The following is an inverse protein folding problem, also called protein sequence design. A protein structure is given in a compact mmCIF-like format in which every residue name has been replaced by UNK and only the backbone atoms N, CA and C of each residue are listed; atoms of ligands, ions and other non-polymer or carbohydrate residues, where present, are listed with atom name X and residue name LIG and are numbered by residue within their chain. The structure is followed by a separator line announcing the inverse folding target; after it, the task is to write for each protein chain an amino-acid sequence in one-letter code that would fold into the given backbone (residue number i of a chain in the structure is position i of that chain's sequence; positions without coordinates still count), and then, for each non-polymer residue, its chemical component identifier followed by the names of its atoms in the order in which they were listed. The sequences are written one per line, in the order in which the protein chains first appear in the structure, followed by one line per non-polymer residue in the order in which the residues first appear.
data_IF_305771072006
#
_entry.id   IF_305771072006
#
_cell.length_a   1.000
_cell.length_b   1.000
_cell.length_c   1.000
_cell.angle_alpha   90.00
_cell.angle_beta   90.00
_cell.angle_gamma   90.00
#
_symmetry.space_group_name_H-M   'P 1'
#
loop_
_entity.id
_entity.type
_entity.pdbx_description
1 polymer ?
#
# COMPACT_ATOMS: atom_id res chain seq x y z
N UNK A 1 23.55 61.68 32.94
CA UNK A 1 24.49 61.20 32.05
C UNK A 1 25.03 60.19 31.30
N UNK A 2 24.70 59.90 30.24
CA UNK A 2 25.49 58.26 29.31
C UNK A 2 24.38 57.50 29.58
N UNK A 3 23.90 56.70 29.05
CA UNK A 3 23.93 55.97 27.84
C UNK A 3 24.09 54.39 27.77
N UNK A 4 23.49 53.54 26.91
CA UNK A 4 22.95 53.86 26.03
C UNK A 4 22.16 52.39 25.44
N UNK A 5 20.64 52.34 24.90
CA UNK A 5 20.31 51.73 23.50
C UNK A 5 21.14 50.24 23.26
N UNK A 6 19.98 49.71 22.51
CA UNK A 6 20.61 48.63 21.79
C UNK A 6 19.17 47.30 22.13
N UNK A 7 17.93 46.46 21.21
CA UNK A 7 17.85 46.88 19.88
C UNK A 7 17.10 46.00 19.69
N UNK A 8 15.46 46.21 19.31
CA UNK A 8 14.41 44.74 18.59
C UNK A 8 14.89 44.66 17.51
N UNK A 9 15.08 43.37 16.59
CA UNK A 9 14.53 42.28 15.67
C UNK A 9 15.06 41.24 15.62
N UNK A 10 13.81 40.35 15.86
CA UNK A 10 13.37 40.00 14.31
C UNK A 10 14.35 38.67 13.54
N UNK A 11 13.71 38.03 13.89
CA UNK A 11 13.75 36.31 12.86
C UNK A 11 12.99 35.35 12.59
N UNK A 12 12.83 36.04 11.08
CA UNK A 12 12.27 34.75 10.29
C UNK A 12 13.23 33.79 9.56
N UNK A 13 13.08 32.64 9.85
CA UNK A 13 13.64 31.59 9.48
C UNK A 13 12.74 30.51 8.59
N UNK A 14 11.69 30.45 7.56
CA UNK A 14 12.29 29.76 6.14
C UNK A 14 12.81 28.25 6.82
N UNK A 15 12.46 27.30 5.53
CA UNK A 15 11.83 25.82 5.35
C UNK A 15 13.14 26.10 4.14
N UNK A 16 14.07 25.28 4.51
CA UNK A 16 14.97 24.45 3.66
C UNK A 16 15.26 22.91 3.96
N UNK A 17 15.36 22.37 3.28
CA UNK A 17 15.41 20.90 3.22
C UNK A 17 17.09 20.56 2.86
N UNK A 18 17.56 19.63 3.72
CA UNK A 18 18.74 18.93 3.58
C UNK A 18 18.64 17.33 3.76
N UNK A 19 18.85 16.97 2.22
CA UNK A 19 19.56 15.48 1.82
C UNK A 19 20.57 15.49 2.38
N UNK A 20 21.68 14.63 3.67
CA UNK A 20 22.67 14.12 3.36
C UNK A 20 23.17 12.64 4.15
N UNK A 21 23.17 11.42 2.82
CA UNK A 21 23.20 10.32 2.88
C UNK A 21 25.02 10.25 3.70
N UNK A 22 24.51 8.90 4.52
CA UNK A 22 26.06 8.54 5.46
C UNK A 22 25.80 7.05 4.99
N UNK A 23 26.97 6.66 4.33
CA UNK A 23 26.99 4.91 3.67
C UNK A 23 28.53 4.71 4.53
N UNK A 24 29.12 3.45 5.38
CA UNK A 24 29.82 3.35 5.65
C UNK A 24 29.67 1.57 5.88
N UNK A 25 30.14 0.79 4.92
CA UNK A 25 30.61 -0.53 5.03
C UNK A 25 31.52 -1.43 6.15
N UNK A 26 31.47 -2.97 5.68
CA UNK A 26 30.69 -3.81 5.91
C UNK A 26 31.88 -4.49 6.80
N UNK A 27 31.38 -5.76 6.85
CA UNK A 27 31.95 -7.16 7.47
C UNK A 27 32.01 -8.14 6.89
N UNK A 28 33.11 -8.99 6.38
CA UNK A 28 33.33 -10.21 6.00
C UNK A 28 32.81 -11.24 5.19
N UNK A 29 33.35 -11.58 3.70
CA UNK A 29 33.03 -12.28 2.99
C UNK A 29 33.55 -13.88 3.48
N UNK A 30 32.72 -14.69 3.11
CA UNK A 30 32.72 -16.11 2.98
C UNK A 30 33.51 -16.91 1.53
N UNK A 31 34.15 -17.16 1.49
CA UNK A 31 34.79 -17.88 -0.20
C UNK A 31 34.04 -19.69 0.28
N UNK A 32 33.71 -19.23 -0.80
CA UNK A 32 32.52 -20.24 -1.76
C UNK A 32 31.37 -20.15 -2.17
N UNK A 33 31.13 -19.14 -3.67
CA UNK A 33 30.32 -19.04 -4.16
C UNK A 33 30.72 -18.67 -6.09
N UNK A 34 31.64 -19.32 -6.66
CA UNK A 34 31.89 -18.94 -7.77
C UNK A 34 30.54 -19.37 -9.14
N UNK A 35 30.10 -18.30 -9.57
CA UNK A 35 29.19 -18.60 -10.70
C UNK A 35 29.54 -18.73 -11.84
N UNK A 36 29.29 -19.77 -12.37
CA UNK A 36 30.03 -20.20 -13.78
C UNK A 36 29.91 -18.99 -14.92
N UNK A 37 30.49 -19.25 -15.78
CA UNK A 37 30.47 -18.07 -16.76
C UNK A 37 29.03 -18.26 -17.99
N UNK A 38 28.01 -16.97 -17.53
CA UNK A 38 26.95 -16.85 -18.13
C UNK A 38 27.20 -15.86 -19.42
N UNK A 39 26.64 -16.26 -20.88
CA UNK A 39 26.77 -15.43 -21.61
C UNK A 39 26.24 -14.15 -22.28
N UNK A 40 26.29 -13.03 -22.44
CA UNK A 40 25.87 -11.67 -22.21
C UNK A 40 25.40 -11.77 -23.50
N UNK A 41 23.63 -11.59 -22.96
CA UNK A 41 22.60 -10.95 -24.51
C UNK A 41 22.84 -9.59 -24.49
N UNK A 42 23.49 -8.76 -25.50
CA UNK A 42 23.38 -7.91 -25.83
C UNK A 42 22.36 -7.38 -26.48
N UNK A 43 21.36 -7.00 -25.52
CA UNK A 43 20.26 -6.30 -25.93
C UNK A 43 20.38 -4.74 -25.69
N UNK A 44 20.50 -4.08 -26.75
CA UNK A 44 21.11 -2.41 -25.92
C UNK A 44 19.37 -1.99 -25.43
N UNK A 45 19.16 -1.50 -24.51
CA UNK A 45 18.02 -0.91 -23.66
C UNK A 45 18.24 0.67 -24.39
N UNK A 46 17.50 0.73 -25.31
CA UNK A 46 17.28 2.01 -26.14
C UNK A 46 15.75 2.86 -25.71
N UNK A 47 16.20 3.57 -24.70
CA UNK A 47 15.04 5.03 -24.38
C UNK A 47 14.82 5.85 -25.63
N UNK A 48 14.30 5.44 -26.56
CA UNK A 48 14.13 6.48 -27.68
C UNK A 48 13.85 7.72 -27.28
N UNK A 49 14.51 8.93 -27.05
CA UNK A 49 14.27 10.32 -26.78
C UNK A 49 13.56 10.71 -27.61
N UNK A 50 12.21 11.55 -27.66
CA UNK A 50 11.05 12.06 -28.11
C UNK A 50 11.75 13.24 -28.30
N UNK A 51 11.74 13.80 -29.66
CA UNK A 51 11.68 14.92 -30.29
C UNK A 51 10.69 16.13 -30.11
N UNK A 52 11.03 16.92 -29.25
CA UNK A 52 10.18 18.61 -29.42
C UNK A 52 9.69 19.00 -30.35
N UNK A 53 7.82 18.62 -30.97
CA UNK A 53 7.62 19.22 -32.43
C UNK A 53 6.56 20.45 -32.24
N UNK A 54 6.99 21.81 -32.24
CA UNK A 54 6.49 22.65 -32.12
C UNK A 54 4.54 22.81 -33.01
N UNK A 55 3.46 22.83 -32.36
CA UNK A 55 2.29 23.18 -33.65
C UNK A 55 1.07 24.04 -32.85
N UNK A 56 0.89 24.81 -33.52
CA UNK A 56 0.39 25.91 -33.00
C UNK A 56 -1.71 25.97 -32.86
N UNK A 57 -2.00 26.66 -32.13
CA UNK A 57 -3.38 26.62 -31.98
C UNK A 57 -4.54 25.36 -32.02
N UNK A 58 -5.36 25.38 -30.80
CA UNK A 58 -6.75 25.29 -30.72
C UNK A 58 -6.92 23.50 -30.16
N UNK A 59 -6.47 23.56 -29.26
CA UNK A 59 -7.40 22.36 -28.05
C UNK A 59 -6.62 22.20 -26.83
N UNK A 60 -6.63 22.33 -26.09
CA UNK A 60 -6.24 22.25 -25.00
C UNK A 60 -6.11 20.52 -24.72
N UNK A 61 -5.04 20.00 -25.90
CA UNK A 61 -4.59 18.52 -25.80
C UNK A 61 -3.58 18.93 -24.45
N UNK A 62 -4.52 18.26 -22.88
CA UNK A 62 -3.06 17.81 -22.61
C UNK A 62 -2.04 17.19 -22.38
N UNK A 63 -1.16 17.85 -21.46
CA UNK A 63 0.65 17.45 -21.93
C UNK A 63 0.53 15.77 -21.79
N UNK A 64 0.81 15.15 -22.58
CA UNK A 64 1.74 13.62 -22.27
C UNK A 64 2.68 13.52 -21.14
N UNK A 65 2.31 13.34 -19.79
CA UNK A 65 3.48 13.44 -18.87
C UNK A 65 4.18 11.57 -18.83
N UNK A 66 3.50 10.50 -19.27
CA UNK A 66 4.10 9.09 -19.54
C UNK A 66 3.59 8.38 -20.52
N UNK A 67 4.43 8.11 -21.30
CA UNK A 67 3.96 7.20 -22.01
C UNK A 67 4.93 5.82 -22.05
N UNK A 68 4.43 4.15 -21.48
CA UNK A 68 5.00 3.16 -21.25
C UNK A 68 4.83 2.13 -22.21
N UNK A 69 5.48 1.22 -22.80
CA UNK A 69 4.63 0.22 -23.49
C UNK A 69 5.62 -1.47 -23.28
N UNK A 70 4.70 -1.89 -22.95
CA UNK A 70 5.65 -3.52 -22.80
C UNK A 70 4.95 -4.64 -23.54
N UNK A 71 5.66 -5.37 -23.88
CA UNK A 71 4.94 -6.37 -25.35
C UNK A 71 5.25 -7.99 -24.33
N UNK A 72 4.49 -9.10 -24.32
CA UNK A 72 4.72 -10.76 -24.10
C UNK A 72 3.70 -11.60 -24.97
N UNK A 73 4.65 -12.67 -25.57
CA UNK A 73 4.19 -12.85 -26.41
C UNK A 73 3.56 -12.22 -28.04
N UNK A 74 1.96 -12.26 -28.26
CA UNK A 74 1.66 -11.63 -28.89
C UNK A 74 0.48 -10.07 -28.01
N UNK A 75 0.88 -9.99 -26.96
CA UNK A 75 -0.04 -9.26 -26.00
C UNK A 75 0.94 -7.75 -26.22
N UNK A 76 0.28 -6.45 -26.49
CA UNK A 76 1.12 -5.40 -26.26
C UNK A 76 0.15 -4.39 -25.14
N UNK A 77 1.35 -4.09 -24.61
CA UNK A 77 0.15 -3.18 -22.96
C UNK A 77 0.69 -1.38 -22.93
N UNK A 78 0.02 -0.75 -23.62
CA UNK A 78 -0.08 0.56 -23.72
C UNK A 78 -0.55 1.45 -22.71
N UNK A 79 0.29 2.19 -21.90
CA UNK A 79 -0.52 3.08 -20.90
C UNK A 79 0.11 4.83 -21.24
N UNK A 80 -0.90 5.34 -21.32
CA UNK A 80 -0.46 6.62 -21.54
C UNK A 80 -0.72 8.18 -20.76
N UNK A 81 0.06 8.67 -19.68
CA UNK A 81 -0.46 8.92 -19.00
C UNK A 81 -0.37 10.56 -18.91
N UNK A 82 -1.24 11.67 -19.07
CA UNK A 82 -1.50 13.27 -18.66
C UNK A 82 -1.50 13.59 -17.76
N UNK A 83 -1.73 15.43 -17.45
CA UNK A 83 -1.32 15.99 -16.20
C UNK A 83 -2.92 15.23 -15.59
N UNK A 84 -3.98 15.10 -15.80
CA UNK A 84 -4.89 15.01 -15.19
C UNK A 84 -5.67 13.77 -15.49
N UNK A 85 -5.79 12.80 -16.46
CA UNK A 85 -5.94 11.90 -16.52
C UNK A 85 -4.91 10.62 -17.35
N UNK A 86 -5.52 9.29 -17.77
CA UNK A 86 -4.54 8.65 -18.21
C UNK A 86 -5.09 7.00 -18.79
N UNK A 87 -4.57 6.47 -19.71
CA UNK A 87 -5.22 5.38 -20.49
C UNK A 87 -4.15 4.17 -20.13
N UNK A 88 -4.87 2.94 -20.35
CA UNK A 88 -4.50 1.63 -20.41
C UNK A 88 -5.12 0.91 -21.39
N UNK A 89 -4.51 0.54 -22.35
CA UNK A 89 -5.12 -0.26 -23.35
C UNK A 89 -4.07 -1.18 -23.41
N UNK A 90 -4.81 -2.72 -23.62
CA UNK A 90 -4.29 -4.24 -23.38
C UNK A 90 -4.81 -4.43 -24.96
N UNK A 91 -4.03 -5.09 -26.22
CA UNK A 91 -3.86 -5.57 -27.25
C UNK A 91 -3.61 -7.12 -27.36
N UNK A 92 -3.94 -7.72 -28.08
CA UNK A 92 -3.59 -9.12 -28.74
C UNK A 92 -3.42 -9.60 -30.03
N UNK A 93 -2.07 -9.78 -30.79
CA UNK A 93 -2.25 -9.95 -32.24
C UNK A 93 -2.64 -8.39 -32.74
N UNK A 94 -2.58 -7.07 -32.52
CA UNK A 94 -3.62 -6.11 -32.75
C UNK A 94 -4.63 -5.77 -32.62
N UNK A 95 -5.51 -6.60 -32.21
CA UNK A 95 -6.41 -6.17 -31.57
C UNK A 95 -6.65 -5.82 -30.41
N UNK A 96 -7.53 -5.08 -30.05
CA UNK A 96 -7.54 -4.06 -28.71
C UNK A 96 -8.29 -4.89 -27.83
N UNK A 97 -7.99 -5.82 -26.59
CA UNK A 97 -8.77 -6.38 -25.96
C UNK A 97 -9.51 -5.63 -24.69
N UNK A 98 -8.93 -5.02 -23.88
CA UNK A 98 -9.22 -3.84 -22.93
C UNK A 98 -8.59 -2.75 -22.95
N UNK A 99 -9.80 -1.45 -22.94
CA UNK A 99 -9.42 -0.02 -22.49
C UNK A 99 -9.77 0.49 -21.04
N UNK A 100 -9.14 1.42 -20.57
CA UNK A 100 -9.21 2.11 -19.28
C UNK A 100 -9.08 3.10 -19.83
N UNK A 101 -9.52 4.29 -19.36
CA UNK A 101 -9.81 5.95 -19.21
C UNK A 101 -9.81 6.67 -18.20
N UNK A 102 -9.16 7.08 -17.25
CA UNK A 102 -9.79 7.39 -16.22
C UNK A 102 -9.02 8.57 -15.55
N UNK A 103 -9.32 9.80 -14.72
CA UNK A 103 -8.68 10.82 -14.20
C UNK A 103 -7.78 10.16 -13.15
N UNK A 104 -6.79 9.77 -13.48
CA UNK A 104 -6.05 8.83 -13.17
C UNK A 104 -4.59 8.45 -13.71
N UNK A 105 -3.63 8.02 -13.23
CA UNK A 105 -2.20 7.69 -13.96
C UNK A 105 -1.63 6.02 -13.69
N UNK A 106 -1.53 5.33 -14.25
CA UNK A 106 -1.47 3.98 -14.36
C UNK A 106 0.06 3.91 -14.44
N UNK A 107 0.53 2.45 -14.28
CA UNK A 107 2.06 2.44 -13.90
C UNK A 107 1.92 0.65 -14.14
N UNK A 108 3.13 -0.27 -14.75
CA UNK A 108 3.79 -1.43 -14.57
C UNK A 108 4.31 -1.76 -13.72
N UNK A 109 2.89 -2.63 -12.77
CA UNK A 109 4.08 -2.90 -11.00
C UNK A 109 5.36 -3.78 -11.02
N UNK A 110 6.19 -3.55 -10.33
CA UNK A 110 7.17 -4.27 -10.15
C UNK A 110 7.45 -4.83 -9.24
N UNK A 111 8.01 -6.03 -8.89
CA UNK A 111 8.54 -6.70 -7.62
C UNK A 111 9.78 -6.66 -7.66
N UNK A 112 10.59 -6.87 -6.33
CA UNK A 112 12.10 -6.96 -6.13
C UNK A 112 12.34 -8.56 -5.48
N UNK A 113 13.08 -9.24 -6.58
CA UNK A 113 13.49 -10.38 -6.40
C UNK A 113 15.41 -10.24 -6.27
N UNK A 114 15.88 -10.31 -4.91
CA UNK A 114 17.16 -9.69 -4.91
C UNK A 114 17.66 -8.38 -5.28
N UNK A 115 18.42 -8.28 -6.30
CA UNK A 115 18.95 -6.98 -7.02
C UNK A 115 18.32 -7.06 -8.22
N UNK A 116 16.93 -7.35 -8.87
CA UNK A 116 16.95 -7.61 -10.23
C UNK A 116 14.84 -6.98 -9.90
N UNK A 117 14.27 -6.25 -10.37
CA UNK A 117 13.32 -5.98 -10.23
C UNK A 117 12.67 -7.17 -11.99
N UNK A 118 11.56 -7.36 -11.01
CA UNK A 118 10.48 -7.53 -12.52
C UNK A 118 9.75 -7.34 -12.37
N UNK A 119 8.69 -7.05 -13.65
CA UNK A 119 7.68 -6.20 -14.01
C UNK A 119 6.64 -7.45 -13.96
N UNK A 120 5.40 -7.15 -13.78
CA UNK A 120 4.74 -8.02 -13.57
C UNK A 120 3.67 -8.04 -14.82
N UNK A 121 4.43 -8.42 -15.74
CA UNK A 121 3.99 -8.54 -17.26
C UNK A 121 4.46 -10.07 -17.54
N UNK A 122 4.11 -11.13 -17.58
CA UNK A 122 4.21 -12.36 -17.48
C UNK A 122 4.67 -13.86 -16.75
N UNK A 123 4.77 -13.09 -15.74
CA UNK A 123 5.24 -13.86 -14.27
C UNK A 123 3.75 -14.39 -13.82
N UNK A 124 3.59 -16.45 -13.49
CA UNK A 124 1.96 -16.41 -12.87
C UNK A 124 2.28 -16.05 -11.28
N UNK A 125 1.53 -15.01 -11.44
CA UNK A 125 1.77 -14.75 -9.20
C UNK A 125 0.80 -15.55 -9.09
N UNK A 126 -0.48 -15.91 -9.63
CA UNK A 126 -2.32 -16.86 -9.21
C UNK A 126 -1.77 -17.93 -8.99
N UNK A 127 -0.54 -18.53 -9.68
CA UNK A 127 -0.11 -20.28 -9.28
C UNK A 127 -0.52 -21.14 -9.80
N UNK A 128 -1.07 -20.95 -11.17
CA UNK A 128 -2.31 -20.97 -11.95
C UNK A 128 -1.84 -21.56 -13.57
N UNK A 129 -0.24 -21.53 -13.62
CA UNK A 129 0.13 -21.56 -14.93
C UNK A 129 -0.12 -20.69 -15.84
N UNK A 130 -0.67 -19.26 -15.75
CA UNK A 130 -1.01 -18.76 -16.47
C UNK A 130 -0.08 -17.72 -16.60
N UNK A 131 0.58 -16.91 -17.57
CA UNK A 131 1.33 -15.22 -17.15
C UNK A 131 0.18 -14.92 -16.93
N UNK A 132 0.41 -13.59 -16.22
CA UNK A 132 -0.34 -12.21 -15.73
C UNK A 132 0.23 -11.11 -15.89
N UNK A 133 -0.42 -10.19 -15.86
CA UNK A 133 -0.09 -8.77 -16.11
C UNK A 133 -0.72 -7.90 -14.71
N UNK A 134 0.31 -7.05 -13.71
CA UNK A 134 -0.64 -6.14 -13.53
C UNK A 134 -0.26 -4.67 -13.50
N UNK A 135 -1.14 -4.08 -13.33
CA UNK A 135 -1.37 -2.73 -13.82
C UNK A 135 -1.49 -1.85 -12.23
N UNK A 136 -0.68 -0.97 -11.75
CA UNK A 136 -1.24 -0.38 -10.58
C UNK A 136 -1.74 0.96 -11.21
N UNK A 137 -3.21 1.72 -10.73
CA UNK A 137 -3.89 3.02 -11.01
C UNK A 137 -3.68 4.28 -10.08
N UNK A 138 -3.39 5.03 -9.96
CA UNK A 138 -3.38 5.60 -9.09
C UNK A 138 -4.22 7.28 -9.13
N UNK A 139 -5.24 7.45 -8.20
CA UNK A 139 -5.82 8.72 -8.59
C UNK A 139 -5.92 10.26 -8.32
N UNK A 140 -4.60 10.53 -8.47
CA UNK A 140 -3.81 11.98 -8.81
C UNK A 140 -4.11 13.10 -7.71
N UNK A 141 -4.55 12.23 -6.74
CA UNK A 141 -5.17 13.41 -4.87
C UNK A 141 -4.00 13.48 -4.03
N UNK A 142 -4.08 14.59 -3.20
CA UNK A 142 -2.97 14.21 -2.17
C UNK A 142 -2.53 13.20 -1.01
N UNK A 143 -4.14 12.24 -0.84
CA UNK A 143 -3.81 10.76 -0.60
C UNK A 143 -4.48 9.97 -1.14
N UNK A 144 -3.94 9.83 -2.98
CA UNK A 144 -4.34 9.13 -3.65
C UNK A 144 -4.69 7.88 -3.15
N UNK A 145 -5.61 7.06 -3.73
CA UNK A 145 -6.23 5.75 -3.53
C UNK A 145 -5.27 4.91 -4.73
N UNK A 146 -4.72 3.80 -4.62
CA UNK A 146 -3.96 2.97 -5.31
C UNK A 146 -4.98 1.77 -5.75
N UNK A 147 -5.47 1.98 -6.96
CA UNK A 147 -6.03 0.29 -7.50
C UNK A 147 -5.14 -0.52 -8.07
N UNK A 148 -4.97 -1.99 -8.21
CA UNK A 148 -4.45 -2.70 -8.40
C UNK A 148 -5.44 -4.01 -9.45
N UNK A 149 -5.00 -3.62 -10.95
CA UNK A 149 -5.60 -4.45 -12.02
C UNK A 149 -4.70 -5.81 -12.29
N UNK A 150 -5.43 -7.07 -11.97
CA UNK A 150 -4.94 -8.02 -12.23
C UNK A 150 -5.62 -9.03 -13.49
N UNK A 151 -4.65 -9.33 -14.36
CA UNK A 151 -5.22 -9.72 -15.66
C UNK A 151 -4.40 -10.91 -15.96
N UNK A 152 -4.91 -11.81 -16.56
CA UNK A 152 -4.22 -13.10 -17.36
C UNK A 152 -4.17 -12.61 -18.56
N UNK A 153 -2.48 -13.10 -19.04
CA UNK A 153 -2.91 -12.81 -20.30
C UNK A 153 -1.70 -13.88 -21.39
N UNK A 154 -2.96 -15.13 -20.96
CA UNK A 154 -1.87 -16.11 -21.61
C UNK A 154 -2.92 -16.67 -23.06
N UNK A 155 -3.46 -17.53 -23.28
CA UNK A 155 -4.10 -18.03 -24.48
C UNK A 155 -5.14 -17.78 -24.21
N UNK A 156 -5.89 -17.04 -23.41
CA UNK A 156 -7.00 -16.42 -23.49
C UNK A 156 -6.86 -15.26 -22.00
N UNK A 157 -7.25 -14.14 -23.01
CA UNK A 157 -7.16 -12.85 -21.86
C UNK A 157 -8.50 -12.69 -21.14
N UNK A 158 -8.20 -12.71 -20.15
CA UNK A 158 -9.35 -12.63 -18.94
C UNK A 158 -8.61 -11.20 -17.72
N UNK A 159 -9.59 -10.38 -17.20
CA UNK A 159 -9.88 -9.50 -16.54
C UNK A 159 -9.54 -10.34 -15.20
N UNK A 160 -9.00 -10.15 -13.96
CA UNK A 160 -8.89 -11.36 -12.97
C UNK A 160 -10.24 -10.62 -12.01
N UNK A 161 -9.53 -9.29 -11.34
CA UNK A 161 -9.60 -8.40 -10.38
C UNK A 161 -9.10 -7.04 -10.01
N UNK A 162 -9.91 -5.88 -10.02
CA UNK A 162 -9.21 -4.73 -9.12
C UNK A 162 -9.43 -4.82 -7.84
N UNK A 163 -8.28 -4.39 -7.53
CA UNK A 163 -8.14 -4.08 -5.74
C UNK A 163 -8.05 -2.76 -5.65
N UNK A 164 -9.24 -2.59 -4.73
CA UNK A 164 -8.71 -0.89 -4.04
C UNK A 164 -7.68 -0.92 -3.09
N UNK A 165 -6.72 -0.70 -2.78
CA UNK A 165 -5.64 -0.50 -1.79
C UNK A 165 -5.51 0.73 -1.42
N UNK A 166 -6.28 1.51 -1.46
CA UNK A 166 -6.40 2.79 -0.57
C UNK A 166 -5.02 3.49 -1.00
N UNK A 167 -4.71 4.34 0.29
CA UNK A 167 -3.46 4.72 0.32
C UNK A 167 -2.16 4.13 0.86
N UNK A 168 -1.91 2.93 0.09
CA UNK A 168 -1.13 2.25 0.34
C UNK A 168 -0.14 2.38 -0.79
N UNK A 169 0.44 3.11 -0.94
CA UNK A 169 1.70 3.53 -1.75
C UNK A 169 2.79 2.54 -2.01
N UNK A 170 2.84 1.23 -1.07
CA UNK A 170 3.70 -0.01 -0.36
C UNK A 170 2.73 -0.95 -0.55
N UNK A 171 1.88 -1.23 -1.26
CA UNK A 171 0.65 -2.52 -1.21
C UNK A 171 1.97 -2.97 -2.50
N UNK A 172 2.72 -4.35 -1.97
CA UNK A 172 2.87 -5.36 -3.34
C UNK A 172 2.52 -7.01 -3.25
N UNK A 173 3.14 -7.68 -4.23
CA UNK A 173 2.95 -8.84 -3.99
C UNK A 173 4.40 -9.61 -3.67
N UNK A 174 4.29 -10.71 -3.05
CA UNK A 174 4.98 -11.50 -2.44
C UNK A 174 5.30 -12.92 -2.33
N UNK A 175 5.87 -13.88 -2.77
CA UNK A 175 5.26 -15.12 -2.19
C UNK A 175 5.87 -15.74 -0.96
N UNK A 176 5.03 -15.47 0.15
CA UNK A 176 4.98 -16.06 1.62
C UNK A 176 5.17 -17.24 2.35
N UNK A 177 4.74 -17.87 1.31
CA UNK A 177 4.25 -19.23 1.78
C UNK A 177 5.70 -20.06 0.73
N UNK A 178 6.23 -19.83 -0.26
CA UNK A 178 7.20 -20.84 -0.92
C UNK A 178 6.39 -21.94 -1.84
N UNK A 179 5.21 -21.30 -1.68
CA UNK A 179 4.60 -22.15 -3.46
C UNK A 179 4.03 -21.48 -4.12
N UNK A 180 3.76 -21.95 -5.36
CA UNK A 180 3.42 -21.14 -6.54
C UNK A 180 2.09 -20.20 -6.40
N UNK A 181 2.15 -19.06 -6.96
CA UNK A 181 1.28 -17.75 -6.38
C UNK A 181 2.25 -17.06 -5.47
N UNK A 182 1.29 -15.53 -5.57
CA UNK A 182 2.25 -14.77 -4.94
C UNK A 182 1.12 -14.20 -4.04
N UNK A 183 1.68 -13.56 -2.24
CA UNK A 183 -0.31 -13.54 -1.75
C UNK A 183 0.41 -11.67 -2.10
N UNK A 184 -0.59 -10.93 -1.66
CA UNK A 184 -0.59 -9.36 -2.31
C UNK A 184 -1.20 -9.09 -0.61
N UNK A 185 0.01 -8.07 -0.31
CA UNK A 185 0.16 -7.61 0.86
C UNK A 185 0.03 -6.01 0.73
N UNK A 186 -1.17 -5.24 1.41
CA UNK A 186 -1.58 -4.18 1.73
C UNK A 186 -2.62 -3.85 3.02
N UNK A 187 -2.72 -2.48 2.97
CA UNK A 187 -3.40 -2.35 4.29
C UNK A 187 -4.39 -1.41 4.26
N UNK A 188 -5.47 -1.69 5.38
CA UNK A 188 -6.54 -1.29 5.23
C UNK A 188 -7.39 -0.41 5.46
N UNK A 189 -7.61 0.79 4.88
CA UNK A 189 -7.52 2.63 5.55
C UNK A 189 -8.52 2.62 6.05
N UNK A 190 -9.74 1.88 6.40
CA UNK A 190 -11.00 2.00 6.96
C UNK A 190 -10.92 3.33 7.93
N UNK A 191 -9.32 3.14 8.66
CA UNK A 191 -9.38 4.04 10.17
C UNK A 191 -8.90 5.37 9.70
N UNK A 192 -8.61 5.39 8.24
CA UNK A 192 -8.14 7.06 8.38
C UNK A 192 -9.25 7.84 8.41
N UNK A 193 -8.44 9.21 9.15
CA UNK A 193 -8.71 10.53 9.81
C UNK A 193 -10.09 9.76 10.49
N UNK A 194 -9.85 8.66 11.48
CA UNK A 194 -10.91 8.41 12.57
C UNK A 194 -10.19 8.94 13.72
N UNK A 195 -10.85 9.80 14.27
CA UNK A 195 -10.16 10.52 15.69
C UNK A 195 -8.69 11.01 15.59
N UNK A 196 -8.20 10.92 14.32
CA UNK A 196 -6.96 11.25 14.08
C UNK A 196 -6.16 11.98 12.96
N UNK A 197 -5.12 12.62 12.97
CA UNK A 197 -4.68 12.80 11.59
C UNK A 197 -4.46 11.76 10.67
N UNK A 198 -4.37 11.98 9.25
CA UNK A 198 -3.50 11.15 8.24
C UNK A 198 -2.54 10.39 8.60
N UNK A 199 -1.65 11.26 9.09
CA UNK A 199 -0.31 11.00 9.53
C UNK A 199 0.33 10.08 10.40
N UNK A 200 -1.38 10.07 11.24
CA UNK A 200 -1.30 9.44 12.53
C UNK A 200 -2.53 8.12 12.18
N UNK A 201 -3.21 8.45 11.26
CA UNK A 201 -4.54 6.81 11.23
C UNK A 201 -3.79 5.39 10.80
N UNK A 202 -3.92 4.18 11.95
CA UNK A 202 -3.90 3.05 11.62
C UNK A 202 -4.22 2.86 10.53
N UNK A 203 -3.16 1.76 9.83
CA UNK A 203 -3.88 1.13 8.62
C UNK A 203 -3.46 -0.50 8.91
N UNK A 204 -4.17 -1.15 9.14
CA UNK A 204 -3.73 -2.66 9.67
C UNK A 204 -3.23 -3.30 8.13
N UNK A 205 -2.05 -3.79 8.54
CA UNK A 205 -2.26 -5.16 7.29
C UNK A 205 -3.32 -5.93 6.82
N UNK A 206 -3.21 -6.02 5.88
CA UNK A 206 -4.09 -6.76 5.19
C UNK A 206 -3.07 -8.35 4.21
N UNK A 207 -3.27 -9.06 4.25
CA UNK A 207 -2.93 -10.33 2.94
C UNK A 207 -4.07 -11.05 2.70
N UNK A 208 -3.62 -11.17 0.87
CA UNK A 208 -4.61 -11.31 -0.37
C UNK A 208 -4.16 -12.90 -0.47
N UNK A 209 -4.57 -13.69 -0.81
CA UNK A 209 -4.19 -15.34 -1.68
C UNK A 209 -5.32 -15.24 -2.51
N UNK A 210 -4.59 -15.68 -3.96
CA UNK A 210 -5.36 -16.36 -4.83
C UNK A 210 -6.41 -17.54 -4.70
N UNK A 211 -7.44 -17.45 -4.54
CA UNK A 211 -8.04 -18.92 -4.41
C UNK A 211 -8.70 -19.49 -5.86
N UNK A 212 -7.85 -19.65 -6.90
CA UNK A 212 -8.06 -19.79 -8.02
C UNK A 212 -9.65 -19.61 -8.96
N UNK A 213 -10.17 -18.07 -8.57
CA UNK A 213 -11.27 -17.43 -9.20
C UNK A 213 -10.62 -15.55 -8.53
N UNK A 214 -9.92 -15.61 -7.40
CA UNK A 214 -10.43 -13.71 -7.00
C UNK A 214 -9.24 -14.29 -6.01
N UNK A 215 -8.41 -12.34 -5.72
CA UNK A 215 -7.93 -12.56 -4.30
C UNK A 215 -8.64 -12.44 -3.52
N UNK A 216 -8.56 -13.23 -2.01
CA UNK A 216 -9.51 -12.83 -1.32
C UNK A 216 -8.48 -13.05 0.50
N UNK A 217 -9.35 -12.94 1.60
CA UNK A 217 -8.20 -12.90 2.65
C UNK A 217 -7.61 -14.13 2.79
N UNK A 218 -6.41 -13.75 2.80
CA UNK A 218 -5.10 -14.63 3.26
C UNK A 218 -4.74 -14.98 5.16
N UNK A 219 -5.58 -15.05 5.84
CA UNK A 219 -5.81 -15.13 7.19
C UNK A 219 -4.69 -15.83 7.56
N UNK A 220 -4.30 -16.56 7.45
CA UNK A 220 -2.78 -17.71 8.23
C UNK A 220 -1.56 -16.53 8.00
N UNK A 221 -1.67 -15.71 7.22
CA UNK A 221 -0.88 -14.67 6.75
C UNK A 221 -0.52 -13.48 7.93
N UNK A 222 -1.75 -13.65 8.31
CA UNK A 222 -2.42 -12.27 9.65
C UNK A 222 -2.43 -12.72 11.07
N UNK A 223 -2.71 -14.22 11.19
CA UNK A 223 -2.99 -14.29 12.75
C UNK A 223 -1.41 -14.29 13.11
N UNK A 224 -1.91 -13.57 14.71
CA UNK A 224 -1.20 -13.72 15.81
C UNK A 224 -1.31 -14.67 17.19
N UNK A 225 -0.59 -15.30 18.14
CA UNK A 225 -1.10 -15.70 19.17
C UNK A 225 -2.02 -14.93 19.80
N UNK A 226 -2.63 -14.83 20.47
CA UNK A 226 -3.57 -14.50 21.91
C UNK A 226 -2.55 -14.17 22.53
N UNK A 227 -2.41 -12.66 23.33
CA UNK A 227 -1.80 -12.46 24.11
C UNK A 227 -2.18 -12.72 25.72
N UNK A 228 -1.34 -13.12 26.51
CA UNK A 228 -1.65 -13.26 28.00
C UNK A 228 -2.53 -12.58 28.48
N UNK A 229 -3.24 -12.75 29.60
CA UNK A 229 -3.54 -12.07 30.80
C UNK A 229 -3.07 -11.02 31.17
N UNK A 230 -1.55 -11.31 31.63
CA UNK A 230 -0.48 -9.76 32.00
C UNK A 230 0.01 -9.34 30.66
N UNK A 231 -0.34 -9.77 29.76
CA UNK A 231 0.02 -9.02 28.70
C UNK A 231 -1.01 -7.94 28.55
N UNK A 232 -2.58 -7.90 28.36
CA UNK A 232 -3.53 -7.34 28.11
C UNK A 232 -3.51 -6.60 29.29
N UNK A 233 -3.23 -6.72 30.12
CA UNK A 233 -3.32 -6.25 31.54
C UNK A 233 -2.70 -4.88 31.85
N UNK A 234 -1.13 -5.09 31.45
CA UNK A 234 0.03 -4.48 31.43
C UNK A 234 -0.59 -2.97 29.85
N UNK A 235 -1.05 -3.92 28.91
CA UNK A 235 -1.32 -2.89 27.75
C UNK A 235 -2.81 -1.72 28.26
N UNK A 236 -3.39 -2.27 28.96
CA UNK A 236 -4.89 -1.23 29.43
C UNK A 236 -3.87 -0.68 30.28
N UNK A 237 -3.55 -0.63 31.05
CA UNK A 237 -2.77 0.12 32.06
C UNK A 237 -1.66 1.06 31.74
N UNK A 238 -0.84 0.92 30.26
CA UNK A 238 -0.07 1.63 29.69
C UNK A 238 -1.04 2.69 29.45
N UNK A 239 -2.02 2.15 28.65
CA UNK A 239 -2.96 3.44 27.62
C UNK A 239 -3.90 4.02 29.11
N UNK A 240 -4.53 3.79 30.22
CA UNK A 240 -5.32 4.01 31.22
C UNK A 240 -4.36 5.23 32.06
N UNK A 241 -3.05 5.35 31.99
CA UNK A 241 -2.32 6.29 32.75
C UNK A 241 -1.83 7.17 31.45
N UNK A 242 -1.83 7.51 30.30
CA UNK A 242 -2.05 8.60 29.38
C UNK A 242 -2.59 9.66 30.00
N UNK A 243 -2.14 10.86 29.62
CA UNK A 243 -2.65 12.13 30.02
C UNK A 243 -3.86 12.44 28.76
N UNK A 244 -4.05 11.67 27.77
CA UNK A 244 -4.88 12.03 26.29
C UNK A 244 -6.46 11.74 26.47
N UNK A 245 -6.81 11.37 28.08
CA UNK A 245 -7.92 10.88 28.04
C UNK A 245 -9.21 12.46 28.21
N UNK A 246 -9.49 12.56 26.98
CA UNK A 246 -10.47 13.88 26.64
C UNK A 246 -12.10 12.77 26.70
N UNK A 247 -13.07 14.35 27.40
CA UNK A 247 -13.69 13.53 27.34
C UNK A 247 -15.18 12.71 26.43
N UNK A 248 -14.90 11.31 26.76
CA UNK A 248 -15.44 10.72 25.77
C UNK A 248 -14.12 10.10 24.86
N UNK A 249 -13.31 10.79 24.65
CA UNK A 249 -12.39 9.72 23.46
C UNK A 249 -11.23 9.04 24.31
N UNK A 250 -10.67 8.23 24.20
CA UNK A 250 -9.63 7.90 24.82
C UNK A 250 -8.09 8.09 23.79
N UNK A 251 -6.90 8.07 24.27
CA UNK A 251 -5.96 7.89 23.76
C UNK A 251 -6.02 7.17 22.17
N UNK A 252 -5.26 7.31 21.20
CA UNK A 252 -5.43 6.87 20.17
C UNK A 252 -4.66 5.34 20.34
N UNK A 253 -3.77 5.23 21.20
CA UNK A 253 -3.00 4.20 21.87
C UNK A 253 -4.06 2.94 22.10
N UNK A 254 -5.13 3.04 22.58
CA UNK A 254 -6.57 2.22 23.00
C UNK A 254 -6.97 1.66 21.45
N UNK A 255 -7.45 2.10 20.48
CA UNK A 255 -8.17 2.06 19.02
C UNK A 255 -6.97 1.09 18.23
N UNK A 256 -5.62 1.94 18.34
CA UNK A 256 -4.98 1.22 17.26
C UNK A 256 -4.11 -0.22 17.83
N UNK A 257 -4.29 -0.64 19.15
CA UNK A 257 -3.92 -1.74 19.77
C UNK A 257 -5.57 -3.13 19.61
N UNK A 258 -6.64 -1.95 19.53
CA UNK A 258 -7.88 -2.88 19.55
C UNK A 258 -7.53 -3.32 17.98
N UNK A 259 -7.23 -2.69 17.19
CA UNK A 259 -7.10 -2.70 15.29
C UNK A 259 -6.44 -4.10 15.52
N UNK A 260 -4.71 -4.11 15.94
CA UNK A 260 -4.15 -4.82 16.00
C UNK A 260 -4.84 -6.43 16.35
N UNK A 261 -5.23 -6.04 17.24
CA UNK A 261 -5.68 -7.02 18.02
C UNK A 261 -6.82 -8.02 17.24
N UNK A 262 -7.94 -7.08 16.31
CA UNK A 262 -8.90 -7.69 15.55
C UNK A 262 -8.38 -8.12 14.15
N UNK A 263 -7.52 -7.44 13.76
CA UNK A 263 -7.04 -8.25 12.48
C UNK A 263 -6.23 -8.90 12.67
N UNK A 264 -5.40 -9.45 13.72
CA UNK A 264 -4.76 -10.87 14.11
C UNK A 264 -5.44 -11.58 14.76
N UNK A 265 -7.13 -11.70 14.83
CA UNK A 265 -7.67 -13.30 15.29
C UNK A 265 -8.08 -12.95 16.77
N UNK A 266 -7.89 -11.84 17.38
CA UNK A 266 -7.85 -12.16 18.61
C UNK A 266 -9.15 -10.86 19.35
N UNK A 267 -10.11 -10.95 18.07
CA UNK A 267 -10.98 -10.29 18.44
C UNK A 267 -11.77 -9.72 20.27
N UNK A 268 -12.06 -11.05 20.80
CA UNK A 268 -12.37 -11.22 22.08
C UNK A 268 -11.48 -10.41 22.87
N UNK A 269 -10.13 -10.32 22.82
CA UNK A 269 -8.84 -9.51 23.37
C UNK A 269 -9.05 -8.23 23.22
N UNK A 270 -9.23 -7.81 22.16
CA UNK A 270 -9.38 -6.65 21.60
C UNK A 270 -10.57 -5.75 23.01
N UNK A 271 -11.54 -6.07 22.84
CA UNK A 271 -13.10 -5.83 23.68
C UNK A 271 -12.61 -5.55 24.95
N UNK A 272 -11.85 -6.80 25.47
CA UNK A 272 -11.17 -7.02 26.77
C UNK A 272 -10.31 -5.71 27.31
N UNK A 273 -9.62 -5.53 26.01
CA UNK A 273 -8.23 -4.43 26.11
C UNK A 273 -9.16 -3.05 26.40
N UNK A 274 -10.28 -2.83 25.52
CA UNK A 274 -10.99 -1.46 25.71
C UNK A 274 -11.95 -1.22 27.29
N UNK A 275 -12.38 -2.29 27.62
CA UNK A 275 -13.16 -2.54 28.98
C UNK A 275 -11.66 -2.23 30.06
N UNK A 276 -10.74 -2.98 30.28
CA UNK A 276 -9.68 -2.87 30.90
C UNK A 276 -9.08 -1.79 31.01
N UNK A 277 -8.80 -0.73 29.85
CA UNK A 277 -8.65 0.67 29.81
C UNK A 277 -8.98 1.85 30.05
N UNK A 278 -10.28 1.38 30.07
CA UNK A 278 -11.03 2.58 30.49
C UNK A 278 -11.77 3.24 31.85
N UNK A 279 -10.91 4.25 32.07
CA UNK A 279 -10.77 4.70 33.49
C UNK A 279 -12.48 4.71 33.90
N UNK A 280 -12.62 4.63 35.35
CA UNK A 280 -13.81 5.03 35.84
C UNK A 280 -14.61 5.95 36.23
N UNK A 281 -13.81 6.86 35.84
CA UNK A 281 -13.91 8.47 36.57
C UNK A 281 -13.98 9.35 34.37
N UNK A 282 -14.22 8.59 33.71
CA UNK A 282 -14.24 8.93 32.21
C UNK A 282 -15.40 8.33 31.48
N UNK A 283 -16.33 9.69 31.05
CA UNK A 283 -17.60 8.92 30.48
C UNK A 283 -17.53 8.57 28.98
N UNK A 284 -18.58 8.37 28.26
CA UNK A 284 -18.72 7.87 26.82
C UNK A 284 -18.16 6.99 26.06
N UNK A 285 -18.06 5.95 26.99
CA UNK A 285 -17.22 4.42 27.01
C UNK A 285 -18.52 3.67 25.70
N UNK A 286 -19.72 3.76 26.44
CA UNK A 286 -20.32 2.95 25.54
C UNK A 286 -20.97 3.50 23.83
N UNK A 287 -20.68 5.05 23.81
CA UNK A 287 -20.65 5.67 22.72
C UNK A 287 -19.54 5.84 21.69
N UNK A 288 -18.26 5.48 22.37
CA UNK A 288 -16.89 5.39 21.74
C UNK A 288 -16.95 3.74 21.11
N UNK A 289 -17.48 2.41 21.79
CA UNK A 289 -17.47 1.51 21.40
C UNK A 289 -18.22 1.33 20.27
N UNK A 290 -19.38 1.85 20.40
CA UNK A 290 -20.45 1.74 19.51
C UNK A 290 -20.00 2.82 18.04
N UNK A 291 -19.48 3.88 17.71
CA UNK A 291 -18.76 4.33 16.93
C UNK A 291 -17.09 3.38 16.34
N UNK A 292 -16.61 2.60 17.17
CA UNK A 292 -15.46 1.84 16.69
C UNK A 292 -16.44 0.80 15.96
N UNK A 293 -17.26 0.08 16.44
CA UNK A 293 -17.75 -0.74 15.81
C UNK A 293 -18.14 -0.31 14.90
N UNK A 294 -19.28 0.80 14.86
CA UNK A 294 -19.42 1.34 13.47
C UNK A 294 -18.27 1.53 12.02
N UNK A 295 -17.13 2.31 12.40
CA UNK A 295 -16.27 1.93 11.65
C UNK A 295 -15.59 0.68 11.23
N UNK A 296 -15.92 0.37 12.19
CA UNK A 296 -14.93 -1.40 11.99
C UNK A 296 -16.08 -1.93 10.97
N UNK A 297 -17.26 -1.85 10.70
CA UNK A 297 -18.00 -2.30 9.64
C UNK A 297 -18.18 -2.02 8.56
N UNK A 298 -17.21 -0.86 7.92
CA UNK A 298 -16.73 -0.24 6.75
C UNK A 298 -16.12 -0.59 6.23
N UNK A 299 -14.97 -1.63 7.02
CA UNK A 299 -14.29 -2.32 5.73
C UNK A 299 -14.32 -3.15 5.29
N UNK A 300 -13.69 -3.64 4.16
CA UNK A 300 -14.28 -4.26 3.23
C UNK A 300 -13.83 -5.67 3.36
N UNK A 301 -12.81 -5.75 4.17
CA UNK A 301 -12.25 -6.97 4.99
C UNK A 301 -13.50 -7.71 6.05
N UNK A 302 -14.83 -6.79 6.55
CA UNK A 302 -14.91 -6.98 7.83
C UNK A 302 -16.11 -8.52 7.83
N UNK A 303 -16.61 -9.18 6.94
CA UNK A 303 -16.97 -10.56 7.16
C UNK A 303 -15.87 -11.49 7.30
N UNK A 304 -14.63 -11.04 6.55
CA UNK A 304 -13.77 -12.31 6.97
C UNK A 304 -12.90 -11.69 8.14
N UNK A 305 -12.65 -10.82 8.69
CA UNK A 305 -11.84 -10.75 9.79
C UNK A 305 -13.23 -10.76 10.78
N UNK A 306 -14.46 -11.22 11.00
CA UNK A 306 -14.95 -11.55 12.08
C UNK A 306 -15.15 -13.37 12.07
N UNK A 307 -14.64 -13.87 10.89
CA UNK A 307 -14.38 -15.46 10.72
C UNK A 307 -12.68 -15.96 10.88
N UNK A 308 -12.02 -14.84 11.41
CA UNK A 308 -10.35 -15.37 12.01
C UNK A 308 -10.47 -15.98 13.16
N UNK A 309 -11.64 -15.01 13.90
CA UNK A 309 -11.47 -15.64 15.38
C UNK A 309 -12.58 -17.13 15.72
N UNK A 310 -12.75 -18.02 14.71
CA UNK A 310 -13.58 -19.18 14.83
C UNK A 310 -12.24 -20.37 14.28
#
# INVERSE_FOLDING_TARGET
MRTGVIAVLGFVFIFLIIMTGYNERPWSSSFLDQPLPVRKSNIPLSSVGVRAAYSAAGDETSSIIGLDEETYGEYLVQITDYENEGSLDIYKSGRLLYSLHNPSNFSFVNITEGRNYLILMGPDITGDSIPDLVISEWSLGAHCCYTFHIFEIGDTFRHVQSIEAGSSESAYFANLDGLPGYEFVMNDWTFAYWYTSFAESPAPQVVLTFNGTSYVLAREFMRKDPASETQLREAAESVREMDDWRMGVPPRELWVQMIDLIYSGNMTQAFKLFDLAWPGNVGGKDDMLLDFKARLKESPFYQEILSIDR
#
